data_IF_564962368508
#
_entry.id   IF_564962368508
#
_cell.length_a   1.000
_cell.length_b   1.000
_cell.length_c   1.000
_cell.angle_alpha   90.00
_cell.angle_beta   90.00
_cell.angle_gamma   90.00
#
_symmetry.space_group_name_H-M   'P 1'
#
loop_
_entity.id
_entity.type
_entity.pdbx_description
1 polymer ?
#
# COMPACT_ATOMS: atom_id res chain seq x y z
N UNK A 1 -0.69 15.58 24.11
CA UNK A 1 -1.00 15.86 22.45
C UNK A 1 -2.11 16.53 21.96
N UNK A 2 -2.03 18.12 21.78
CA UNK A 2 -3.34 18.85 22.10
C UNK A 2 -2.86 19.25 20.10
N UNK A 3 -4.67 19.67 19.82
CA UNK A 3 -4.96 20.49 18.36
C UNK A 3 -3.81 20.75 17.39
N UNK A 4 -2.95 21.75 18.24
CA UNK A 4 -1.98 22.63 17.14
C UNK A 4 -0.64 21.51 17.58
N UNK A 5 -0.60 20.66 17.93
CA UNK A 5 0.64 19.72 17.56
C UNK A 5 0.31 18.91 16.05
N UNK A 6 -0.70 17.86 16.47
CA UNK A 6 -1.33 17.64 15.41
C UNK A 6 -1.67 17.81 14.25
N UNK A 7 -1.89 19.45 14.02
CA UNK A 7 -2.08 19.77 12.78
C UNK A 7 -0.57 20.16 12.28
N UNK A 8 0.40 20.75 13.32
CA UNK A 8 1.93 21.02 12.88
C UNK A 8 2.41 19.50 11.93
N UNK A 9 2.04 18.61 12.91
CA UNK A 9 2.47 16.98 12.46
C UNK A 9 2.04 17.13 11.14
N UNK A 10 1.31 16.65 10.74
CA UNK A 10 0.43 16.69 9.56
C UNK A 10 0.85 17.38 8.08
N UNK A 11 1.10 18.90 8.74
CA UNK A 11 1.54 19.73 7.72
C UNK A 11 2.66 19.29 7.45
N UNK A 12 3.59 18.98 8.23
CA UNK A 12 5.36 18.54 7.77
C UNK A 12 5.48 16.96 7.35
N UNK A 13 4.29 16.44 7.84
CA UNK A 13 4.36 14.49 7.04
C UNK A 13 3.66 15.43 5.48
N UNK A 14 2.66 16.02 5.12
CA UNK A 14 2.44 15.97 3.77
C UNK A 14 3.05 17.27 3.06
N UNK A 15 4.35 18.01 3.73
CA UNK A 15 4.98 18.45 2.94
C UNK A 15 6.11 17.75 2.70
N UNK A 16 6.56 17.05 3.18
CA UNK A 16 7.77 15.72 3.19
C UNK A 16 7.18 15.20 1.89
N UNK A 17 6.07 14.49 1.80
CA UNK A 17 5.30 13.65 1.10
C UNK A 17 4.21 14.14 0.57
N UNK A 18 3.62 15.01 -0.41
CA UNK A 18 2.75 15.66 -0.70
C UNK A 18 0.95 14.47 -1.71
N UNK A 19 2.05 13.26 -1.98
CA UNK A 19 1.51 12.05 -2.46
C UNK A 19 1.70 10.85 -1.82
N UNK A 20 2.02 10.26 -0.56
CA UNK A 20 2.06 9.05 -0.10
C UNK A 20 1.13 7.78 -0.65
N UNK A 21 1.72 7.14 -0.90
CA UNK A 21 0.86 5.64 -1.56
C UNK A 21 1.56 4.47 -1.10
N UNK A 22 0.94 3.44 -0.77
CA UNK A 22 1.40 2.30 -0.66
C UNK A 22 2.24 1.53 -1.41
N UNK A 23 4.06 0.95 -0.85
CA UNK A 23 4.49 -0.21 -1.35
C UNK A 23 4.08 -1.04 -2.12
N UNK A 24 3.13 -1.64 -1.85
CA UNK A 24 2.47 -2.72 -2.71
C UNK A 24 2.17 -2.39 -4.12
N UNK A 25 2.54 -3.18 -5.09
CA UNK A 25 2.24 -3.39 -6.14
C UNK A 25 1.30 -3.78 -7.13
N UNK A 26 0.41 -2.75 -7.58
CA UNK A 26 -1.02 -3.37 -8.22
C UNK A 26 -1.35 -2.01 -9.14
N UNK A 27 -1.73 -2.15 -10.23
CA UNK A 27 -2.52 -1.96 -11.23
C UNK A 27 -3.97 -1.88 -11.23
N UNK A 28 -4.90 -2.67 -10.82
CA UNK A 28 -5.92 -2.39 -10.21
C UNK A 28 -6.83 -2.59 -8.47
N UNK A 29 -7.77 -1.83 -8.50
CA UNK A 29 -8.40 -2.09 -6.83
C UNK A 29 -8.47 -3.57 -6.63
N UNK A 30 -8.54 -4.56 -7.55
CA UNK A 30 -9.10 -5.93 -7.10
C UNK A 30 -7.33 -6.84 -6.74
N UNK A 31 -6.32 -6.30 -7.70
CA UNK A 31 -4.81 -6.47 -7.28
C UNK A 31 -4.74 -6.15 -6.01
N UNK A 32 -5.18 -4.52 -5.69
CA UNK A 32 -4.62 -4.18 -4.17
C UNK A 32 -5.37 -4.98 -3.10
N UNK A 33 -6.37 -5.71 -3.18
CA UNK A 33 -7.56 -5.81 -2.50
C UNK A 33 -6.45 -7.57 -2.10
N UNK A 34 -5.71 -7.80 -3.10
CA UNK A 34 -5.66 -9.57 -3.00
C UNK A 34 -3.96 -9.19 -2.55
N UNK A 35 -3.27 -8.11 -2.98
CA UNK A 35 -1.92 -7.71 -1.90
C UNK A 35 -2.30 -7.63 -0.48
N UNK A 36 -3.19 -6.42 0.11
CA UNK A 36 -3.54 -6.52 1.46
C UNK A 36 -4.12 -7.93 2.33
N UNK A 37 -4.62 -8.73 1.46
CA UNK A 37 -5.45 -9.85 1.85
C UNK A 37 -3.74 -10.82 2.17
N UNK A 38 -2.64 -10.53 1.39
CA UNK A 38 -1.66 -11.70 1.79
C UNK A 38 -0.43 -10.72 2.47
N UNK A 39 -0.61 -9.49 2.58
CA UNK A 39 0.29 -8.81 3.61
C UNK A 39 -0.09 -9.17 5.34
N UNK A 40 -0.69 -10.00 5.60
CA UNK A 40 -1.16 -10.54 7.08
C UNK A 40 0.31 -11.25 7.53
N UNK A 41 0.61 -10.24 8.24
CA UNK A 41 2.21 -11.28 9.13
C UNK A 41 2.95 -11.63 7.71
N UNK A 42 3.12 -10.82 6.86
CA UNK A 42 4.01 -10.46 5.72
C UNK A 42 4.60 -9.35 5.64
N UNK A 43 6.12 -8.85 4.79
CA UNK A 43 6.47 -7.56 4.19
C UNK A 43 6.15 -7.70 3.23
N UNK A 44 5.81 -5.98 2.61
CA UNK A 44 5.72 -5.87 1.37
C UNK A 44 6.12 -6.36 0.15
N UNK A 45 7.77 -6.72 0.25
CA UNK A 45 8.96 -7.40 -0.14
C UNK A 45 8.92 -8.30 -0.49
N UNK A 46 7.76 -9.32 0.36
CA UNK A 46 7.49 -10.73 0.37
C UNK A 46 6.02 -10.89 -0.59
N UNK A 47 4.92 -9.98 -0.14
CA UNK A 47 3.58 -9.68 -1.37
C UNK A 47 4.37 -9.83 -2.45
N UNK A 48 5.09 -8.38 -2.59
CA UNK A 48 5.55 -8.02 -4.47
C UNK A 48 6.08 -9.10 -4.87
N UNK A 49 7.21 -9.62 -4.29
CA UNK A 49 7.81 -11.30 -4.69
C UNK A 49 6.97 -12.30 -5.12
N UNK A 50 5.68 -12.47 -4.83
CA UNK A 50 4.29 -13.29 -4.78
C UNK A 50 3.35 -13.04 -6.16
N UNK A 51 3.05 -11.31 -5.83
CA UNK A 51 2.31 -10.92 -6.99
C UNK A 51 2.71 -11.29 -8.10
N UNK A 52 4.01 -10.56 -8.64
CA UNK A 52 4.57 -10.37 -9.23
C UNK A 52 4.66 -11.62 -9.93
N UNK A 53 4.57 -13.17 -9.62
CA UNK A 53 4.28 -13.88 -10.06
C UNK A 53 3.09 -14.42 -10.47
N UNK A 54 1.68 -14.60 -9.99
CA UNK A 54 0.76 -14.14 -9.61
C UNK A 54 -0.38 -13.87 -10.30
N UNK A 55 -0.11 -12.34 -10.69
CA UNK A 55 -1.03 -11.47 -11.16
C UNK A 55 -0.68 -11.64 -12.67
N UNK A 56 0.49 -12.07 -13.29
CA UNK A 56 0.39 -12.29 -15.54
C UNK A 56 -0.43 -13.82 -15.45
N UNK A 57 -1.17 -14.47 -15.01
CA UNK A 57 -1.87 -15.60 -14.68
C UNK A 57 -2.87 -15.27 -14.28
N UNK A 58 -3.21 -14.95 -13.28
CA UNK A 58 -4.38 -14.42 -12.64
C UNK A 58 -4.56 -13.44 -11.77
N UNK A 59 -5.03 -12.06 -12.50
CA UNK A 59 -5.36 -10.65 -11.42
C UNK A 59 -6.42 -10.43 -11.83
N UNK A 60 -7.92 -11.29 -12.35
CA UNK A 60 -9.27 -10.98 -12.38
C UNK A 60 -9.92 -12.02 -10.82
N UNK A 61 -11.08 -12.20 -10.39
CA UNK A 61 -11.44 -12.59 -9.69
C UNK A 61 -12.12 -14.35 -10.63
N UNK A 62 -12.29 -14.38 -11.75
CA UNK A 62 -12.40 -15.50 -12.32
C UNK A 62 -11.41 -16.39 -12.58
#
# INVERSE_FOLDING_TARGET
MNAAKRREIFQRLQAANPHPTTELEYHSPFELLVAVMLSAQATDISVNAATRLLYPVANTPQ
#
